data_IF_925772739526
#
_entry.id   IF_925772739526
#
_cell.length_a   1.000
_cell.length_b   1.000
_cell.length_c   1.000
_cell.angle_alpha   90.00
_cell.angle_beta   90.00
_cell.angle_gamma   90.00
#
_symmetry.space_group_name_H-M   'P 1'
#
loop_
_entity.id
_entity.type
_entity.pdbx_description
1 polymer ?
#
# COMPACT_ATOMS: atom_id res chain seq x y z
N UNK A 1 6.84 -22.33 -21.41
CA UNK A 1 7.23 -21.35 -20.84
C UNK A 1 6.92 -20.94 -19.29
N UNK A 2 8.16 -21.38 -18.75
CA UNK A 2 8.28 -20.71 -17.15
C UNK A 2 7.55 -19.88 -16.63
N UNK A 3 6.48 -20.09 -15.78
CA UNK A 3 5.74 -19.51 -15.20
C UNK A 3 6.60 -18.22 -14.29
N UNK A 4 6.16 -16.81 -14.49
CA UNK A 4 7.02 -16.26 -13.78
C UNK A 4 6.88 -15.84 -12.02
N UNK A 5 5.26 -16.24 -11.98
CA UNK A 5 4.90 -15.92 -11.08
C UNK A 5 4.73 -17.36 -10.17
N UNK A 6 4.63 -17.64 -9.15
CA UNK A 6 4.14 -18.66 -7.99
C UNK A 6 2.35 -17.55 -7.40
N UNK A 7 1.68 -17.84 -7.51
CA UNK A 7 0.57 -17.83 -6.88
C UNK A 7 0.48 -16.27 -6.60
N UNK A 8 0.63 -15.82 -7.66
CA UNK A 8 0.03 -13.93 -8.11
C UNK A 8 -0.89 -13.26 -7.17
N UNK A 9 -1.98 -13.97 -7.34
CA UNK A 9 -3.43 -13.41 -6.60
C UNK A 9 -2.91 -12.74 -5.19
N UNK A 10 -1.76 -13.13 -4.58
CA UNK A 10 -1.94 -12.42 -3.17
C UNK A 10 -0.70 -12.54 -2.45
N UNK A 11 -0.75 -12.56 -0.88
CA UNK A 11 0.69 -12.07 -0.40
C UNK A 11 1.93 -13.33 -0.16
N UNK A 12 0.81 -14.72 -0.35
CA UNK A 12 2.03 -15.42 -0.43
C UNK A 12 3.15 -15.46 -2.43
N UNK A 13 2.63 -14.50 -2.59
CA UNK A 13 3.11 -14.90 -4.42
C UNK A 13 4.83 -14.63 -4.29
N UNK A 14 5.08 -15.67 -5.43
CA UNK A 14 6.50 -15.68 -5.15
C UNK A 14 7.13 -15.43 -6.72
N UNK A 15 7.83 -14.80 -7.02
CA UNK A 15 8.70 -14.44 -8.50
C UNK A 15 9.73 -14.89 -8.70
N UNK A 16 9.63 -15.51 -10.02
CA UNK A 16 10.52 -16.92 -10.47
C UNK A 16 12.45 -16.61 -10.14
N UNK A 17 12.54 -15.37 -9.80
CA UNK A 17 14.25 -14.95 -9.11
C UNK A 17 14.06 -15.07 -7.90
N UNK A 18 12.88 -15.48 -6.80
CA UNK A 18 13.16 -15.72 -5.07
C UNK A 18 13.56 -16.81 -5.10
N UNK A 19 14.75 -17.05 -5.29
CA UNK A 19 15.35 -18.41 -4.97
C UNK A 19 15.61 -18.77 -3.34
N UNK A 20 14.87 -17.95 -2.32
CA UNK A 20 14.99 -18.72 -0.96
C UNK A 20 13.96 -19.80 -0.81
N UNK A 21 14.77 -20.82 -0.12
CA UNK A 21 14.34 -22.12 0.23
C UNK A 21 13.25 -22.30 1.00
N UNK A 22 12.85 -20.90 1.47
CA UNK A 22 11.88 -20.88 2.83
C UNK A 22 10.65 -19.66 2.44
N UNK A 23 9.78 -19.30 3.03
CA UNK A 23 8.64 -18.67 2.80
C UNK A 23 8.41 -18.25 4.54
N UNK A 24 8.69 -16.69 4.21
CA UNK A 24 8.55 -15.48 5.17
C UNK A 24 6.93 -15.82 5.09
N UNK A 25 5.88 -15.93 3.90
CA UNK A 25 4.07 -15.79 4.16
C UNK A 25 4.11 -17.01 5.28
N UNK A 26 3.28 -16.44 6.02
CA UNK A 26 2.46 -17.47 7.28
C UNK A 26 0.86 -17.33 6.78
N UNK A 27 0.45 -18.22 6.01
CA UNK A 27 -0.70 -18.38 5.46
C UNK A 27 -2.01 -18.06 6.50
N UNK A 28 -1.70 -19.63 7.63
CA UNK A 28 -2.76 -19.26 7.90
C UNK A 28 -2.64 -18.17 9.22
N UNK A 29 -1.99 -17.66 9.90
CA UNK A 29 -1.72 -15.69 10.91
C UNK A 29 -2.00 -14.73 9.64
N UNK A 30 -2.56 -14.85 8.27
CA UNK A 30 -2.07 -14.07 7.55
C UNK A 30 -1.01 -12.78 7.40
N UNK A 31 0.00 -12.90 8.02
CA UNK A 31 0.94 -12.18 7.58
C UNK A 31 2.28 -12.85 7.51
N UNK A 32 3.73 -11.58 7.47
CA UNK A 32 4.98 -11.89 6.94
C UNK A 32 5.67 -12.38 8.72
N UNK A 33 6.04 -13.23 9.23
CA UNK A 33 7.07 -13.97 10.01
C UNK A 33 8.40 -13.18 9.69
N UNK A 34 9.29 -13.24 11.00
CA UNK A 34 10.81 -12.47 10.71
C UNK A 34 11.71 -13.76 10.44
N UNK A 35 12.59 -13.57 9.45
CA UNK A 35 13.53 -14.77 9.55
C UNK A 35 13.87 -15.06 10.53
N UNK A 36 14.29 -16.79 10.63
CA UNK A 36 14.85 -16.94 11.53
C UNK A 36 16.40 -17.40 11.60
N UNK A 37 17.21 -17.38 12.46
CA UNK A 37 18.96 -17.48 12.18
C UNK A 37 19.42 -18.24 11.14
N UNK A 38 18.98 -19.30 10.33
CA UNK A 38 19.46 -19.61 9.19
C UNK A 38 19.48 -18.73 8.14
N UNK A 39 17.77 -18.90 8.26
CA UNK A 39 17.05 -17.86 7.21
C UNK A 39 17.89 -16.19 6.81
N UNK A 40 17.88 -15.45 7.60
CA UNK A 40 19.02 -14.20 8.16
C UNK A 40 20.54 -15.02 7.69
N UNK A 41 21.52 -16.19 8.18
CA UNK A 41 22.85 -16.40 7.47
C UNK A 41 22.31 -16.88 5.90
N UNK A 42 21.28 -17.25 5.47
CA UNK A 42 20.97 -17.75 4.39
C UNK A 42 21.10 -16.66 2.96
N UNK A 43 20.22 -14.93 3.78
CA UNK A 43 20.70 -14.17 3.05
C UNK A 43 21.38 -13.16 3.10
N UNK A 44 22.07 -13.53 4.23
CA UNK A 44 23.51 -12.69 4.38
C UNK A 44 24.66 -13.29 3.28
N UNK A 45 24.52 -14.89 3.12
CA UNK A 45 25.90 -15.60 2.16
C UNK A 45 24.94 -15.18 0.82
N UNK A 46 23.73 -15.36 0.88
CA UNK A 46 23.05 -14.71 -1.03
C UNK A 46 23.54 -13.52 -1.56
N UNK A 47 23.19 -12.56 -0.54
CA UNK A 47 22.63 -11.07 -0.83
C UNK A 47 24.20 -9.83 -0.32
N UNK A 48 24.88 -10.43 0.47
CA UNK A 48 26.25 -9.78 1.09
C UNK A 48 25.70 -8.39 1.92
N UNK A 49 24.70 -8.46 2.47
CA UNK A 49 23.70 -7.32 2.19
C UNK A 49 24.88 -6.74 3.62
N UNK A 50 24.36 -5.44 4.12
CA UNK A 50 24.87 -4.04 5.04
C UNK A 50 23.90 -4.84 6.49
N UNK A 51 22.78 -4.18 5.80
CA UNK A 51 21.56 -4.12 6.63
C UNK A 51 20.37 -4.77 6.31
N UNK A 52 19.31 -5.63 7.05
CA UNK A 52 18.37 -5.83 6.23
C UNK A 52 17.03 -5.39 7.02
N UNK A 53 16.22 -4.63 6.43
CA UNK A 53 15.16 -4.17 7.39
C UNK A 53 13.97 -4.69 6.58
N UNK A 54 12.53 -5.19 7.66
CA UNK A 54 11.41 -5.95 7.76
C UNK A 54 10.15 -4.45 8.21
N UNK A 55 9.75 -3.66 6.83
CA UNK A 55 8.05 -3.46 7.54
C UNK A 55 7.30 -4.73 7.34
N UNK A 56 6.35 -4.45 8.17
CA UNK A 56 4.74 -5.47 7.91
C UNK A 56 4.60 -6.34 6.89
N UNK A 57 4.81 -5.58 5.64
CA UNK A 57 4.69 -6.19 4.50
C UNK A 57 5.85 -6.43 3.24
N UNK A 58 7.08 -5.57 3.48
CA UNK A 58 8.11 -5.68 2.44
C UNK A 58 9.52 -5.80 2.83
N UNK A 59 9.99 -6.34 2.71
CA UNK A 59 11.34 -6.51 3.31
C UNK A 59 12.61 -5.83 2.23
N UNK A 60 13.26 -4.86 2.84
CA UNK A 60 14.37 -3.87 2.28
C UNK A 60 15.97 -4.16 2.91
N UNK A 61 16.43 -4.76 1.43
CA UNK A 61 17.92 -5.24 1.64
C UNK A 61 18.95 -4.05 1.18
N UNK A 62 19.71 -3.33 2.01
CA UNK A 62 20.75 -2.63 2.14
C UNK A 62 22.08 -3.44 1.50
N UNK A 63 22.66 -3.13 0.09
CA UNK A 63 23.54 -4.07 -0.45
C UNK A 63 23.93 -3.14 -1.45
N UNK A 64 25.56 -3.14 -2.02
CA UNK A 64 26.27 -2.84 -3.27
C UNK A 64 25.64 -3.89 -3.87
N UNK A 65 26.03 -5.13 -3.61
CA UNK A 65 25.96 -5.66 -5.17
C UNK A 65 24.77 -6.74 -5.36
N UNK A 66 23.45 -6.01 -5.51
CA UNK A 66 22.33 -6.96 -5.73
C UNK A 66 22.39 -7.84 -6.64
N UNK A 67 21.18 -8.66 -6.24
CA UNK A 67 21.55 -9.90 -7.69
C UNK A 67 21.30 -9.37 -8.90
N UNK A 68 21.36 -10.36 -10.15
CA UNK A 68 21.01 -9.93 -10.95
C UNK A 68 20.57 -11.04 -12.25
N UNK A 69 19.39 -10.95 -12.25
CA UNK A 69 18.41 -10.25 -11.78
C UNK A 69 18.14 -9.68 -10.37
N UNK A 70 17.60 -8.60 -10.25
CA UNK A 70 17.02 -8.22 -8.97
C UNK A 70 15.65 -9.37 -8.66
N UNK A 71 15.60 -9.79 -7.58
CA UNK A 71 14.41 -10.59 -7.18
C UNK A 71 13.23 -9.92 -6.59
N UNK A 72 12.01 -9.46 -7.47
CA UNK A 72 10.61 -9.04 -6.99
C UNK A 72 10.18 -9.73 -5.33
N UNK A 73 10.69 -10.43 -4.72
CA UNK A 73 10.49 -10.98 -3.70
C UNK A 73 11.99 -11.78 -3.01
N UNK A 74 11.90 -12.09 -1.95
CA UNK A 74 12.44 -12.66 -1.37
C UNK A 74 11.85 -13.63 0.12
N UNK A 75 11.73 -15.22 -0.42
CA UNK A 75 10.92 -15.90 0.58
C UNK A 75 8.95 -15.78 0.61
N UNK A 76 9.09 -15.52 -0.21
CA UNK A 76 7.94 -14.57 -0.90
C UNK A 76 7.04 -13.37 -0.43
N UNK A 77 8.25 -12.83 0.44
CA UNK A 77 7.81 -11.33 1.15
C UNK A 77 8.68 -10.59 -0.56
N UNK A 78 7.17 -9.55 -1.01
CA UNK A 78 7.90 -7.73 -1.58
C UNK A 78 9.53 -7.41 -1.07
N UNK A 79 10.35 -7.49 -2.40
CA UNK A 79 11.49 -7.08 -1.64
C UNK A 79 12.46 -5.77 -2.62
N UNK A 80 12.60 -4.98 -1.78
CA UNK A 80 13.51 -3.76 -2.37
C UNK A 80 14.82 -4.01 -1.67
N UNK A 81 15.76 -3.90 -2.98
CA UNK A 81 17.02 -3.27 -2.68
C UNK A 81 17.82 -2.39 -2.68
N UNK A 82 18.34 -1.72 -2.09
CA UNK A 82 19.43 -0.27 -2.32
C UNK A 82 20.60 -0.11 -1.72
N UNK A 83 21.23 0.52 -2.25
CA UNK A 83 22.63 1.05 -1.90
C UNK A 83 23.02 0.99 -0.59
N UNK A 84 24.39 1.17 -0.69
CA UNK A 84 24.52 1.44 1.23
C UNK A 84 24.85 2.70 1.24
N UNK A 85 23.99 3.08 2.61
CA UNK A 85 23.50 4.48 2.56
C UNK A 85 22.50 5.43 2.05
N UNK A 86 22.11 4.59 1.00
CA UNK A 86 20.83 4.89 0.54
C UNK A 86 19.54 5.13 2.06
N UNK A 87 18.83 5.86 1.52
CA UNK A 87 17.47 5.85 2.30
C UNK A 87 16.30 5.51 2.02
N UNK A 88 15.56 4.75 2.49
CA UNK A 88 14.44 3.73 2.24
C UNK A 88 13.90 4.26 3.52
N UNK A 89 12.93 5.32 2.87
CA UNK A 89 11.66 5.58 4.15
C UNK A 89 10.11 4.66 3.94
N UNK A 90 9.82 3.81 4.95
CA UNK A 90 8.50 3.31 4.49
C UNK A 90 7.48 3.89 4.73
N UNK A 91 6.61 3.83 3.26
CA UNK A 91 5.46 4.85 3.54
C UNK A 91 4.41 4.91 4.49
N UNK A 92 5.19 5.27 5.68
CA UNK A 92 4.32 5.39 6.77
C UNK A 92 3.82 6.27 6.95
N UNK A 93 3.15 6.78 7.88
CA UNK A 93 2.71 8.18 8.02
C UNK A 93 2.85 9.00 9.48
N UNK A 94 3.29 10.08 8.74
CA UNK A 94 3.85 10.73 9.91
C UNK A 94 3.30 11.09 10.88
N UNK A 95 2.82 9.60 11.80
CA UNK A 95 1.70 10.26 13.18
C UNK A 95 2.38 9.59 13.99
N UNK A 96 2.96 10.09 15.14
CA UNK A 96 3.55 9.56 16.11
C UNK A 96 2.97 8.58 16.94
N UNK A 97 2.89 7.15 16.70
CA UNK A 97 1.96 6.07 17.55
C UNK A 97 3.09 6.07 18.76
N UNK A 98 2.32 6.42 20.37
CA UNK A 98 2.95 5.81 21.14
C UNK A 98 3.08 4.27 21.40
N UNK A 99 3.40 3.37 21.65
CA UNK A 99 3.42 2.00 21.43
C UNK A 99 2.09 1.90 22.44
N UNK A 100 0.83 1.19 22.25
CA UNK A 100 -0.08 1.37 22.75
C UNK A 100 0.18 0.23 23.76
N UNK A 101 1.03 -0.88 24.19
CA UNK A 101 1.47 -1.46 25.27
C UNK A 101 2.82 -1.09 26.45
N UNK A 102 2.90 0.11 26.57
CA UNK A 102 4.20 0.98 27.67
C UNK A 102 3.40 2.01 27.84
N UNK A 103 3.12 1.82 29.23
CA UNK A 103 2.52 3.12 29.97
C UNK A 103 3.71 4.19 30.02
N UNK A 104 3.11 5.58 29.54
CA UNK A 104 4.17 6.71 29.50
C UNK A 104 5.15 7.02 30.87
N UNK A 105 6.69 6.36 29.96
CA UNK A 105 7.72 5.91 31.44
C UNK A 105 7.82 6.94 32.02
N UNK A 106 7.86 8.58 31.17
CA UNK A 106 8.01 10.07 31.96
C UNK A 106 7.20 10.89 31.87
N UNK A 107 6.02 10.90 32.79
CA UNK A 107 4.66 11.29 32.59
C UNK A 107 5.24 12.86 33.01
N UNK A 108 6.54 13.25 33.35
CA UNK A 108 6.79 14.27 33.69
C UNK A 108 8.22 15.38 33.08
N UNK A 109 8.69 14.09 32.58
CA UNK A 109 9.81 15.06 31.30
C UNK A 109 9.05 15.66 30.21
N UNK A 110 9.34 16.35 29.92
CA UNK A 110 8.71 17.18 28.32
C UNK A 110 10.06 17.05 27.29
N UNK A 111 10.03 15.83 26.83
CA UNK A 111 10.92 15.24 25.94
C UNK A 111 10.45 16.82 24.12
N UNK A 112 10.99 17.00 24.21
CA UNK A 112 11.61 17.53 22.75
C UNK A 112 10.02 17.55 22.19
N UNK A 113 9.24 18.11 21.45
CA UNK A 113 7.66 17.94 20.86
C UNK A 113 8.08 17.07 19.46
N UNK A 114 7.44 16.40 18.85
CA UNK A 114 7.54 15.67 17.81
C UNK A 114 6.26 16.61 16.93
N UNK A 115 6.78 17.61 16.65
CA UNK A 115 5.72 18.50 15.73
C UNK A 115 4.91 18.84 16.46
N UNK A 116 4.15 20.00 16.30
CA UNK A 116 2.84 20.99 16.45
C UNK A 116 1.72 20.21 16.43
N UNK A 117 1.38 18.99 15.86
CA UNK A 117 0.36 17.87 15.42
C UNK A 117 0.90 16.90 16.32
N UNK A 118 0.09 17.19 17.54
CA UNK A 118 -0.23 15.52 18.33
C UNK A 118 -1.07 14.77 17.81
N UNK A 119 -1.40 13.46 17.42
CA UNK A 119 -2.07 12.90 16.81
C UNK A 119 -3.41 12.77 17.45
N UNK A 120 -4.74 12.66 16.18
CA UNK A 120 -5.62 13.05 16.88
C UNK A 120 -6.38 11.58 17.42
N UNK A 121 -5.83 10.98 16.97
CA UNK A 121 -6.17 9.02 17.60
C UNK A 121 -5.86 8.91 19.22
N UNK A 122 -7.16 8.62 19.27
CA UNK A 122 -6.69 7.88 21.12
C UNK A 122 -7.07 6.64 21.16
N UNK A 123 -6.50 6.09 21.42
CA UNK A 123 -6.69 4.23 21.94
C UNK A 123 -8.00 4.13 22.70
N UNK A 124 -8.16 5.00 23.52
CA UNK A 124 -9.59 5.20 24.86
C UNK A 124 -10.74 5.74 24.38
N UNK A 125 -10.83 5.96 23.34
CA UNK A 125 -12.05 6.63 22.40
C UNK A 125 -13.00 5.06 21.81
N UNK A 126 -14.10 4.96 22.34
CA UNK A 126 -14.42 3.52 21.56
C UNK A 126 -14.40 3.73 20.53
N UNK A 127 -14.08 2.25 20.22
CA UNK A 127 -14.37 1.90 18.82
C UNK A 127 -15.83 2.12 17.87
N UNK A 128 -15.94 3.24 16.88
CA UNK A 128 -17.49 3.31 16.77
C UNK A 128 -18.21 2.06 15.77
N UNK A 129 -17.52 1.42 15.45
CA UNK A 129 -18.01 -0.05 15.09
C UNK A 129 -17.78 -1.30 15.42
N UNK A 130 -17.93 -1.07 16.62
CA UNK A 130 -17.27 -2.33 17.23
C UNK A 130 -17.75 -4.00 16.84
N UNK A 131 -18.75 -3.79 16.13
CA UNK A 131 -19.44 -5.41 15.72
C UNK A 131 -18.41 -5.45 13.92
N UNK A 132 -18.24 -4.47 13.38
CA UNK A 132 -17.29 -4.74 12.13
C UNK A 132 -16.21 -5.23 12.39
N UNK A 133 -15.29 -6.51 11.89
CA UNK A 133 -14.26 -6.29 12.25
C UNK A 133 -13.24 -6.53 11.01
N UNK A 134 -12.37 -5.57 10.59
CA UNK A 134 -12.00 -5.74 8.97
C UNK A 134 -10.59 -6.38 9.24
N UNK A 135 -9.81 -7.30 8.84
CA UNK A 135 -9.18 -8.37 9.14
C UNK A 135 -7.91 -7.44 8.24
N UNK A 136 -6.79 -7.75 8.93
CA UNK A 136 -5.49 -6.91 8.38
C UNK A 136 -4.98 -7.92 7.42
N UNK A 137 -4.01 -6.78 6.42
CA UNK A 137 -3.28 -7.97 4.99
C UNK A 137 -4.50 -7.51 3.62
N UNK A 138 -5.61 -7.16 4.20
CA UNK A 138 -7.21 -7.74 2.85
C UNK A 138 -7.88 -6.43 3.00
N UNK A 139 -8.22 -6.52 1.85
CA UNK A 139 -9.33 -4.72 1.36
C UNK A 139 -10.32 -4.97 1.80
N UNK A 140 -11.03 -4.26 2.29
CA UNK A 140 -12.65 -4.00 2.96
C UNK A 140 -13.04 -4.25 1.48
N UNK A 141 -14.48 -4.65 1.92
CA UNK A 141 -15.32 -4.55 0.84
C UNK A 141 -16.31 -3.43 0.92
N UNK A 142 -16.42 -2.81 -0.22
CA UNK A 142 -17.61 -1.07 -0.20
C UNK A 142 -18.25 -1.37 0.95
N UNK A 143 -19.22 -2.36 1.06
CA UNK A 143 -20.36 -1.79 2.20
C UNK A 143 -19.33 -2.09 3.47
N UNK A 144 -18.08 -2.94 3.74
CA UNK A 144 -17.29 -2.58 5.33
C UNK A 144 -17.32 -0.77 5.10
N UNK A 145 -16.64 -0.39 3.79
CA UNK A 145 -16.43 1.19 4.05
C UNK A 145 -17.56 1.83 4.13
N UNK A 146 -18.60 1.47 3.71
CA UNK A 146 -19.73 2.39 4.26
C UNK A 146 -20.14 2.48 5.39
N UNK A 147 -19.93 1.13 5.85
CA UNK A 147 -20.23 0.99 7.54
C UNK A 147 -19.26 2.03 8.35
N UNK A 148 -17.68 2.12 8.20
CA UNK A 148 -16.77 2.58 8.59
C UNK A 148 -17.39 3.93 8.60
N UNK A 149 -17.84 4.37 7.43
CA UNK A 149 -17.88 5.75 7.05
C UNK A 149 -18.98 6.43 8.13
N UNK A 150 -20.10 5.88 7.92
CA UNK A 150 -21.41 5.89 8.58
C UNK A 150 -20.89 6.29 10.20
N UNK A 151 -19.93 5.45 10.80
CA UNK A 151 -19.63 5.26 12.15
C UNK A 151 -19.03 6.73 12.49
N UNK A 152 -18.06 6.77 11.29
CA UNK A 152 -17.31 7.87 11.78
C UNK A 152 -17.72 9.39 11.16
N UNK A 153 -18.52 9.71 10.40
CA UNK A 153 -18.99 11.03 10.20
C UNK A 153 -19.97 12.02 11.38
N UNK A 154 -20.32 10.91 12.70
CA UNK A 154 -20.67 12.02 13.88
C UNK A 154 -19.62 12.41 14.39
N UNK A 155 -18.33 12.28 14.19
CA UNK A 155 -17.31 12.13 14.74
C UNK A 155 -15.89 13.12 14.27
N UNK A 156 -16.11 12.85 12.71
CA UNK A 156 -15.28 13.67 11.91
C UNK A 156 -15.61 13.83 10.59
N UNK A 157 -15.53 15.05 9.79
CA UNK A 157 -15.84 15.20 8.81
C UNK A 157 -14.68 14.73 7.33
N UNK A 158 -14.73 13.58 6.81
CA UNK A 158 -14.06 13.15 6.24
C UNK A 158 -14.01 13.19 4.39
N UNK A 159 -13.05 13.38 3.60
CA UNK A 159 -13.09 13.57 2.76
C UNK A 159 -12.27 12.18 1.79
N UNK A 160 -12.02 11.46 2.62
CA UNK A 160 -11.15 10.09 2.06
C UNK A 160 -10.83 9.17 3.54
N UNK A 161 -11.10 7.80 2.82
CA UNK A 161 -10.54 6.75 3.78
C UNK A 161 -9.02 5.63 3.07
N UNK A 162 -7.83 5.65 3.73
CA UNK A 162 -6.80 4.74 3.15
C UNK A 162 -6.74 3.64 4.12
N UNK A 163 -7.02 2.23 3.43
CA UNK A 163 -7.05 0.98 4.01
C UNK A 163 -5.69 0.43 3.87
N UNK A 164 -4.55 0.63 4.53
CA UNK A 164 -3.26 0.02 4.28
C UNK A 164 -2.96 -0.96 5.01
N UNK A 165 -1.88 -2.40 4.65
CA UNK A 165 -2.02 -3.39 5.37
C UNK A 165 -1.93 -3.37 6.88
N UNK A 166 -1.69 -2.82 7.59
CA UNK A 166 -1.20 -2.36 8.83
C UNK A 166 -2.16 -1.26 9.89
N UNK A 167 -2.68 -0.41 8.86
CA UNK A 167 -3.44 0.75 9.14
C UNK A 167 -4.45 1.37 8.62
N UNK A 168 -5.40 1.81 9.00
CA UNK A 168 -6.46 2.43 8.21
C UNK A 168 -6.36 3.98 8.52
N UNK A 169 -6.11 5.11 8.00
CA UNK A 169 -5.81 6.47 7.19
C UNK A 169 -7.00 6.88 6.87
N UNK A 170 -7.68 7.85 8.05
CA UNK A 170 -8.80 8.62 7.42
C UNK A 170 -8.50 10.26 7.27
N UNK A 171 -8.08 10.66 6.01
CA UNK A 171 -8.06 12.09 5.70
C UNK A 171 -9.62 13.05 6.07
N UNK A 172 -9.26 13.99 6.69
CA UNK A 172 -10.38 14.80 7.27
C UNK A 172 -9.99 15.80 6.58
N UNK A 173 -11.22 16.89 5.95
CA UNK A 173 -11.64 17.97 5.44
C UNK A 173 -10.95 19.24 5.76
N UNK A 174 -9.73 19.56 5.22
CA UNK A 174 -8.95 20.61 5.45
C UNK A 174 -9.43 21.65 4.78
N UNK A 175 -9.67 23.08 6.12
CA UNK A 175 -10.61 24.31 5.59
C UNK A 175 -11.88 24.31 6.01
N UNK A 176 -12.39 23.22 6.85
CA UNK A 176 -14.18 23.40 7.01
C UNK A 176 -14.23 24.01 8.04
N UNK A 177 -13.83 24.46 8.69
CA UNK A 177 -13.59 25.04 10.18
C UNK A 177 -13.70 24.29 11.38
N UNK A 178 -14.22 22.93 11.34
CA UNK A 178 -13.85 21.99 12.35
C UNK A 178 -12.22 21.74 13.00
N UNK A 179 -12.17 21.67 13.93
CA UNK A 179 -10.85 21.80 15.14
C UNK A 179 -11.01 20.44 15.71
N UNK A 180 -10.32 19.74 16.03
CA UNK A 180 -9.94 18.38 15.94
C UNK A 180 -9.25 18.58 17.23
N UNK A 181 -9.36 18.55 18.27
CA UNK A 181 -8.12 18.43 19.70
C UNK A 181 -7.27 17.22 19.60
N UNK A 182 -6.36 17.56 20.12
CA UNK A 182 -5.48 16.24 20.62
C UNK A 182 -6.06 15.11 21.00
N UNK A 183 -5.78 13.68 20.36
CA UNK A 183 -6.38 12.36 20.75
C UNK A 183 -7.84 12.72 20.90
N UNK A 184 -8.97 13.03 20.44
CA UNK A 184 -10.46 13.33 20.35
C UNK A 184 -10.76 12.07 19.85
N UNK A 185 -10.06 11.33 18.67
CA UNK A 185 -10.60 10.61 17.77
C UNK A 185 -10.45 9.37 18.10
N UNK A 186 -11.38 8.13 17.33
CA UNK A 186 -11.11 6.76 17.79
C UNK A 186 -9.92 6.55 17.33
N UNK A 187 -8.99 5.98 18.16
CA UNK A 187 -7.77 5.44 17.78
C UNK A 187 -7.80 3.82 17.37
N UNK A 188 -9.43 3.15 17.29
CA UNK A 188 -9.29 2.09 16.43
C UNK A 188 -10.90 2.13 15.87
N UNK A 189 -10.65 1.57 14.90
CA UNK A 189 -12.16 1.98 13.91
C UNK A 189 -11.92 0.41 13.41
N UNK A 190 -12.95 -0.36 13.67
CA UNK A 190 -13.46 -1.89 12.94
C UNK A 190 -12.25 -2.64 13.64
N UNK A 191 -12.13 -2.61 14.43
CA UNK A 191 -11.04 -3.87 14.81
C UNK A 191 -9.47 -3.12 14.37
N UNK A 192 -8.68 -2.06 13.13
CA UNK A 192 -7.81 -1.70 12.82
C UNK A 192 -7.51 -0.10 13.56
N UNK A 193 -6.02 -0.56 13.70
CA UNK A 193 -5.41 0.68 13.87
C UNK A 193 -5.37 2.07 12.95
N UNK A 194 -6.05 3.24 13.62
CA UNK A 194 -6.44 4.11 12.67
C UNK A 194 -5.44 5.57 13.16
N UNK A 195 -5.96 6.15 11.85
CA UNK A 195 -5.05 7.59 11.73
C UNK A 195 -5.52 8.25 11.42
N UNK A 196 -5.68 9.64 11.43
CA UNK A 196 -6.04 10.85 10.67
C UNK A 196 -5.20 11.92 10.45
N UNK A 197 -5.63 12.27 8.80
CA UNK A 197 -4.53 13.15 8.33
C UNK A 197 -5.78 14.26 8.06
N UNK A 198 -4.96 15.53 8.59
CA UNK A 198 -5.78 16.56 8.19
C UNK A 198 -4.71 17.98 7.38
N UNK A 199 -4.51 17.44 6.42
CA UNK A 199 -3.34 18.72 5.60
C UNK A 199 -4.21 18.86 4.61
N UNK A 200 -3.97 19.82 4.13
CA UNK A 200 -4.50 20.33 2.35
C UNK A 200 -4.31 19.35 1.67
N UNK A 201 -2.73 19.64 1.48
CA UNK A 201 -2.38 17.78 0.62
C UNK A 201 -2.62 16.76 0.91
N UNK A 202 -3.05 15.93 0.05
CA UNK A 202 -3.99 14.47 0.41
C UNK A 202 -2.78 13.68 0.67
N UNK A 203 -3.68 12.55 2.03
CA UNK A 203 -2.29 11.44 2.51
C UNK A 203 -1.31 10.51 1.89
N UNK A 204 -1.54 10.27 0.90
CA UNK A 204 -0.76 9.79 -0.65
C UNK A 204 0.23 10.73 -0.99
N UNK A 205 -0.35 11.46 -1.14
CA UNK A 205 1.15 12.67 -1.59
C UNK A 205 2.61 13.20 -0.86
N UNK A 206 1.90 12.93 0.99
CA UNK A 206 2.96 12.84 1.53
C UNK A 206 3.96 11.13 1.59
N UNK A 207 3.77 10.37 0.70
CA UNK A 207 4.27 9.74 0.30
C UNK A 207 5.35 9.89 -0.71
N UNK A 208 5.44 11.03 -1.39
CA UNK A 208 6.25 11.35 -2.52
C UNK A 208 7.94 11.21 -1.37
N UNK A 209 8.37 11.09 -2.73
CA UNK A 209 10.11 10.40 -2.52
C UNK A 209 9.83 9.27 -2.63
N UNK A 210 10.79 8.65 -3.50
CA UNK A 210 11.90 7.50 -3.08
C UNK A 210 12.23 6.76 -4.40
N UNK A 211 12.97 7.06 -5.15
CA UNK A 211 13.27 6.22 -6.31
C UNK A 211 15.14 6.71 -6.68
N UNK A 212 15.80 5.99 -6.38
CA UNK A 212 17.11 5.46 -7.35
C UNK A 212 16.63 4.49 -8.37
N UNK A 213 17.31 5.05 -9.64
CA UNK A 213 16.76 4.53 -11.10
C UNK A 213 16.88 2.71 -10.66
N UNK A 214 16.34 1.95 -10.87
CA UNK A 214 15.95 0.61 -10.57
C UNK A 214 15.70 0.00 -12.49
N UNK A 215 17.12 -0.46 -12.83
CA UNK A 215 17.22 -1.11 -13.73
C UNK A 215 16.53 -2.38 -13.93
N UNK A 216 15.68 -3.10 -14.73
CA UNK A 216 14.91 -4.36 -14.46
C UNK A 216 16.05 -4.50 -15.76
N UNK A 217 15.88 -6.42 -16.18
CA UNK A 217 15.96 -7.25 -17.29
C UNK A 217 14.91 -6.62 -18.70
N UNK A 218 15.71 -5.78 -19.83
CA UNK A 218 14.68 -5.49 -21.06
C UNK A 218 13.79 -6.81 -21.79
N UNK A 219 13.37 -8.19 -21.39
CA UNK A 219 13.23 -8.83 -21.82
C UNK A 219 12.23 -9.52 -21.70
N UNK A 220 10.76 -8.99 -20.82
CA UNK A 220 9.90 -9.75 -20.35
C UNK A 220 8.94 -9.46 -21.40
N UNK A 221 7.86 -9.84 -21.68
CA UNK A 221 6.40 -9.65 -21.77
C UNK A 221 5.48 -9.44 -20.57
N UNK A 222 4.60 -8.28 -20.65
CA UNK A 222 3.35 -8.46 -19.92
C UNK A 222 2.23 -9.80 -19.75
N UNK A 223 1.64 -10.26 -18.73
CA UNK A 223 0.36 -10.85 -19.68
C UNK A 223 -0.49 -10.25 -20.12
N UNK A 224 -1.11 -10.99 -21.43
CA UNK A 224 -2.25 -10.05 -22.48
C UNK A 224 -3.32 -10.06 -21.55
N UNK A 225 -4.04 -8.58 -21.36
CA UNK A 225 -4.88 -8.00 -21.18
C UNK A 225 -6.02 -8.93 -21.83
N UNK A 226 -6.87 -9.90 -21.08
CA UNK A 226 -7.88 -10.80 -20.98
C UNK A 226 -9.55 -9.90 -21.07
N UNK A 227 -9.73 -9.49 -20.12
CA UNK A 227 -11.04 -8.91 -19.12
C UNK A 227 -10.80 -7.01 -18.53
N UNK A 228 -11.99 -6.44 -18.67
CA UNK A 228 -11.87 -5.69 -17.42
C UNK A 228 -12.07 -6.40 -15.76
N UNK A 229 -11.37 -6.04 -15.22
CA UNK A 229 -11.66 -6.79 -13.50
C UNK A 229 -12.12 -5.59 -12.68
N UNK A 230 -13.39 -5.95 -12.01
CA UNK A 230 -14.07 -4.96 -11.23
C UNK A 230 -13.24 -5.07 -10.05
N UNK A 231 -13.28 -3.80 -9.15
CA UNK A 231 -12.48 -3.44 -8.13
C UNK A 231 -12.57 -4.95 -6.90
N UNK A 232 -13.86 -5.00 -6.48
CA UNK A 232 -13.85 -5.94 -5.79
C UNK A 232 -13.19 -7.54 -5.78
N UNK A 233 -12.88 -7.67 -6.98
CA UNK A 233 -11.70 -8.81 -7.46
C UNK A 233 -10.29 -8.72 -7.45
N UNK A 234 -10.22 -7.61 -7.10
CA UNK A 234 -8.97 -7.21 -6.60
C UNK A 234 -8.54 -7.10 -5.80
N UNK A 235 -7.26 -8.45 -5.72
CA UNK A 235 -7.17 -8.99 -4.22
C UNK A 235 -6.10 -8.03 -2.99
N UNK A 236 -5.81 -8.16 -2.00
CA UNK A 236 -4.48 -7.45 -1.23
C UNK A 236 -3.41 -8.64 -1.54
N UNK A 237 -2.10 -7.77 -1.93
CA UNK A 237 -1.32 -8.27 -2.29
C UNK A 237 -0.93 -9.11 -3.72
N UNK A 238 -1.86 -8.76 -4.15
CA UNK A 238 -1.75 -9.72 -5.73
C UNK A 238 -1.31 -8.53 -6.97
N UNK A 239 -0.46 -9.61 -7.37
CA UNK A 239 0.56 -8.77 -8.65
C UNK A 239 -0.32 -8.71 -9.79
N UNK A 240 0.39 -7.39 -10.36
CA UNK A 240 0.20 -7.14 -11.60
C UNK A 240 1.63 -6.26 -12.17
N UNK A 241 1.12 -6.34 -14.02
CA UNK A 241 2.19 -5.62 -14.67
C UNK A 241 1.83 -5.03 -15.59
N UNK A 242 2.96 -3.88 -16.17
CA UNK A 242 2.49 -2.66 -17.28
C UNK A 242 3.78 -2.97 -18.21
N UNK A 243 3.39 -3.14 -19.24
CA UNK A 243 4.50 -2.69 -20.25
C UNK A 243 4.53 -1.31 -20.56
N UNK A 244 5.50 -0.59 -20.66
CA UNK A 244 5.95 0.68 -21.18
C UNK A 244 6.73 0.86 -22.01
N UNK A 245 6.79 1.45 -23.44
CA UNK A 245 7.78 1.26 -24.85
C UNK A 245 9.30 1.65 -24.27
N UNK A 246 9.36 2.57 -22.90
CA UNK A 246 10.11 3.23 -22.76
C UNK A 246 11.02 2.85 -21.57
N UNK A 247 10.36 2.41 -20.89
CA UNK A 247 10.56 1.60 -19.18
C UNK A 247 10.70 0.16 -19.21
N UNK A 248 10.46 -0.48 -20.53
CA UNK A 248 9.85 -1.86 -20.30
C UNK A 248 8.82 -2.21 -18.99
N UNK A 249 8.83 -3.59 -18.96
CA UNK A 249 8.18 -3.84 -17.88
C UNK A 249 8.41 -3.51 -16.33
N UNK A 250 7.08 -2.58 -15.99
CA UNK A 250 7.14 -2.42 -14.60
C UNK A 250 6.14 -3.56 -13.64
N UNK A 251 6.11 -4.13 -12.55
CA UNK A 251 5.80 -4.89 -11.72
C UNK A 251 5.01 -4.34 -10.58
N UNK A 252 4.02 -4.15 -10.08
CA UNK A 252 3.23 -3.92 -9.22
C UNK A 252 2.44 -4.55 -8.68
N UNK A 253 2.30 -4.18 -7.41
CA UNK A 253 1.64 -4.77 -5.77
C UNK A 253 0.35 -3.98 -5.62
N UNK A 254 -0.59 -4.72 -5.59
CA UNK A 254 -1.57 -4.21 -4.67
C UNK A 254 -1.48 -3.76 -3.39
N UNK A 255 -1.36 -3.29 -2.55
CA UNK A 255 -1.24 -3.13 -1.07
C UNK A 255 -2.62 -2.46 -0.14
N UNK A 256 -2.86 -1.41 -0.80
CA UNK A 256 -3.61 -0.26 -0.30
C UNK A 256 -5.00 -0.40 -1.15
N UNK A 257 -5.84 0.13 -0.12
CA UNK A 257 -7.31 0.91 -1.28
C UNK A 257 -7.82 2.15 -0.73
N UNK A 258 -8.12 3.04 -1.49
CA UNK A 258 -8.54 3.96 -1.15
C UNK A 258 -9.96 4.49 -1.23
N UNK A 259 -11.06 5.17 -0.59
CA UNK A 259 -11.94 5.65 -1.11
C UNK A 259 -12.26 7.11 -1.12
N UNK A 260 -12.32 7.87 -2.02
CA UNK A 260 -12.12 8.82 -1.92
C UNK A 260 -13.76 9.91 -1.99
N UNK A 261 -13.95 10.58 -1.46
CA UNK A 261 -15.28 11.63 -2.38
C UNK A 261 -14.99 12.48 -3.43
N UNK A 262 -15.94 12.28 -4.69
CA UNK A 262 -15.66 12.35 -5.95
C UNK A 262 -15.42 14.02 -6.04
N UNK A 263 -15.95 14.95 -5.59
CA UNK A 263 -15.50 16.30 -5.86
C UNK A 263 -15.56 16.79 -4.54
N UNK A 264 -14.85 17.97 -4.01
CA UNK A 264 -15.45 19.04 -2.67
C UNK A 264 -16.52 19.99 -3.44
N UNK A 265 -17.60 20.36 -3.15
CA UNK A 265 -18.05 21.01 -2.85
C UNK A 265 -19.51 20.86 -3.69
N UNK A 266 -19.81 19.54 -3.72
CA UNK A 266 -20.89 19.21 -4.38
C UNK A 266 -22.09 18.72 -3.01
N UNK A 267 -23.25 18.40 -3.23
CA UNK A 267 -24.06 18.09 -2.16
C UNK A 267 -24.03 16.90 -1.65
N UNK A 268 -24.55 16.88 -0.59
CA UNK A 268 -23.77 15.35 0.19
C UNK A 268 -24.28 14.63 -0.90
N UNK A 269 -22.97 13.65 -0.81
CA UNK A 269 -22.91 12.38 -1.78
C UNK A 269 -22.94 11.20 -0.74
N UNK A 270 -23.75 10.63 -1.16
CA UNK A 270 -23.92 8.85 -0.40
C UNK A 270 -22.56 7.87 -0.40
N UNK A 271 -21.99 7.36 0.95
CA UNK A 271 -20.79 6.54 1.00
C UNK A 271 -20.67 5.97 -0.31
N UNK A 272 -21.92 4.83 -0.49
CA UNK A 272 -21.73 3.96 -1.58
C UNK A 272 -21.41 4.83 -3.11
N UNK A 273 -21.27 5.69 -3.40
CA UNK A 273 -20.76 6.30 -4.49
C UNK A 273 -19.70 6.73 -4.38
N UNK A 274 -19.12 6.88 -3.25
CA UNK A 274 -17.45 7.14 -3.59
C UNK A 274 -16.71 6.29 -4.16
N UNK A 275 -15.59 7.44 -4.77
CA UNK A 275 -14.81 6.62 -5.96
C UNK A 275 -13.99 5.99 -5.17
N UNK A 276 -13.85 4.68 -5.82
CA UNK A 276 -12.35 3.35 -5.04
C UNK A 276 -11.75 3.39 -6.07
N UNK A 277 -10.28 2.86 -5.32
CA UNK A 277 -8.54 3.32 -5.95
C UNK A 277 -7.77 2.38 -5.14
N UNK A 278 -7.45 1.52 -6.26
CA UNK A 278 -6.21 0.75 -5.70
C UNK A 278 -4.78 1.14 -5.33
N UNK A 279 -4.29 1.08 -4.79
CA UNK A 279 -2.73 2.05 -4.11
C UNK A 279 -2.03 0.59 -4.56
N UNK A 280 -0.85 0.81 -5.16
CA UNK A 280 -0.05 -0.31 -5.71
C UNK A 280 1.41 0.24 -5.70
N UNK A 281 2.52 -0.39 -4.87
CA UNK A 281 4.15 -0.31 -5.28
C UNK A 281 4.67 -0.87 -6.18
N UNK A 282 5.51 -0.04 -6.78
CA UNK A 282 6.03 -0.27 -8.38
C UNK A 282 7.76 -0.70 -7.81
N UNK A 283 7.75 -1.43 -9.11
CA UNK A 283 9.06 -2.39 -8.97
C UNK A 283 9.61 -1.79 -11.02
N UNK A 284 10.42 -1.55 -11.17
CA UNK A 284 11.15 -1.07 -12.43
C UNK A 284 11.63 0.31 -13.10
N UNK A 285 11.61 0.67 -13.57
CA UNK A 285 12.79 1.44 -14.29
C UNK A 285 11.52 2.88 -14.28
N UNK A 286 11.24 3.38 -13.32
CA UNK A 286 10.08 4.16 -12.74
C UNK A 286 11.13 5.50 -12.37
N UNK A 287 11.07 6.39 -13.05
CA UNK A 287 11.17 7.95 -12.82
C UNK A 287 10.16 8.63 -13.44
N UNK A 288 10.29 9.79 -13.38
CA UNK A 288 9.31 11.19 -13.54
C UNK A 288 8.80 11.30 -14.51
N UNK A 289 9.79 10.95 -15.77
CA UNK A 289 10.21 11.45 -17.17
C UNK A 289 9.89 10.50 -17.82
N UNK A 290 10.04 8.92 -17.04
CA UNK A 290 9.67 7.57 -17.72
C UNK A 290 8.16 6.98 -17.46
N UNK A 291 7.67 7.81 -16.11
CA UNK A 291 6.30 7.73 -15.39
C UNK A 291 4.99 8.52 -16.66
N UNK A 292 5.74 9.61 -17.17
CA UNK A 292 4.78 10.54 -18.30
C UNK A 292 4.82 9.48 -19.50
N UNK A 293 5.58 9.03 -19.76
CA UNK A 293 5.73 7.97 -21.23
C UNK A 293 4.57 6.73 -20.91
N UNK A 294 4.34 5.65 -19.65
CA UNK A 294 3.85 5.18 -19.39
C UNK A 294 2.41 5.62 -18.83
N UNK A 295 2.06 6.93 -18.43
CA UNK A 295 0.41 6.97 -17.83
C UNK A 295 -0.83 6.75 -19.37
N UNK A 296 -1.64 5.97 -18.37
CA UNK A 296 -2.83 5.63 -19.45
C UNK A 296 -2.39 4.02 -19.59
N UNK A 297 -1.54 3.21 -19.66
CA UNK A 297 -0.86 2.11 -20.03
C UNK A 297 -2.14 0.66 -19.23
N UNK A 298 -2.49 0.05 -19.17
CA UNK A 298 -3.31 -0.82 -18.57
C UNK A 298 -2.89 -1.80 -17.67
N UNK A 299 -3.08 -1.79 -16.42
CA UNK A 299 -2.31 -2.69 -15.29
C UNK A 299 -2.74 -3.54 -15.34
N UNK A 300 -1.84 -5.29 -16.07
CA UNK A 300 -2.51 -6.25 -16.16
C UNK A 300 -2.25 -7.59 -14.83
N UNK A 301 -2.88 -8.26 -14.33
CA UNK A 301 -3.15 -9.21 -13.33
C UNK A 301 -2.21 -9.90 -14.03
N UNK A 302 -0.89 -10.29 -13.05
CA UNK A 302 -0.46 -11.71 -13.03
C UNK A 302 -1.11 -12.99 -13.18
N UNK A 303 -2.28 -13.00 -12.16
CA UNK A 303 -2.88 -14.74 -11.77
C UNK A 303 -4.09 -14.62 -13.42
N UNK A 304 -4.50 -13.55 -13.99
CA UNK A 304 -5.80 -14.15 -14.93
C UNK A 304 -5.92 -13.04 -16.18
N UNK A 305 -4.87 -12.05 -15.96
CA UNK A 305 -4.72 -10.96 -17.09
C UNK A 305 -5.70 -10.12 -17.41
N UNK A 306 -6.51 -9.95 -16.01
CA UNK A 306 -7.47 -8.97 -16.06
C UNK A 306 -6.84 -7.33 -15.54
N UNK A 307 -7.24 -6.53 -16.56
CA UNK A 307 -7.21 -5.06 -16.50
C UNK A 307 -7.80 -4.74 -15.06
N UNK A 308 -6.94 -4.25 -13.89
CA UNK A 308 -6.50 -3.58 -12.57
C UNK A 308 -7.35 -2.28 -12.42
N UNK A 309 -7.17 -1.67 -13.49
CA UNK A 309 -6.79 -0.06 -13.82
C UNK A 309 -5.85 -0.05 -15.12
N UNK A 310 -5.63 2.14 -14.57
CA UNK A 310 -4.43 2.37 -15.98
C UNK A 310 -3.41 3.11 -14.96
N UNK A 311 -2.21 3.10 -15.40
CA UNK A 311 -1.45 3.26 -15.22
C UNK A 311 -1.23 4.86 -14.97
N UNK A 312 -1.08 5.51 -13.65
CA UNK A 312 -0.72 6.81 -13.20
C UNK A 312 0.61 6.39 -11.59
N UNK A 313 1.36 7.33 -11.95
CA UNK A 313 2.28 6.97 -11.28
C UNK A 313 1.62 8.48 -10.08
N UNK A 314 2.17 8.42 -8.75
CA UNK A 314 1.76 9.86 -8.09
C UNK A 314 2.89 10.44 -7.30
N UNK A 315 3.82 9.63 -7.12
CA UNK A 315 4.82 9.95 -5.91
C UNK A 315 6.29 9.70 -5.97
N UNK A 316 6.27 8.57 -7.58
CA UNK A 316 7.51 8.30 -7.76
C UNK A 316 8.11 6.57 -7.57
N UNK A 317 6.61 5.89 -6.83
CA UNK A 317 6.58 4.60 -5.81
C UNK A 317 5.83 3.82 -6.56
N UNK A 318 4.95 4.63 -6.03
CA UNK A 318 3.47 4.35 -6.06
C UNK A 318 2.26 4.40 -6.92
N UNK A 319 1.58 3.47 -7.49
CA UNK A 319 1.06 4.07 -8.53
C UNK A 319 -1.05 3.73 -7.87
N UNK A 320 -1.63 4.63 -7.60
CA UNK A 320 -3.13 4.97 -7.67
C UNK A 320 -4.11 5.08 -8.74
N UNK A 321 -4.49 3.58 -9.34
CA UNK A 321 -5.14 3.20 -10.35
C UNK A 321 -6.86 3.70 -9.84
N UNK A 322 -7.53 4.15 -10.45
CA UNK A 322 -9.28 4.64 -10.58
C UNK A 322 -9.54 2.36 -10.43
N UNK A 323 -10.50 1.81 -9.97
CA UNK A 323 -11.30 1.13 -10.49
C UNK A 323 -12.40 1.07 -11.64
N UNK A 324 -12.37 -0.03 -11.95
CA UNK A 324 -12.99 -0.10 -13.24
C UNK A 324 -14.27 -0.49 -13.13
N UNK A 325 -14.85 -0.19 -12.20
CA UNK A 325 -16.33 -0.64 -11.97
C UNK A 325 -17.60 -0.36 -12.56
N UNK A 326 -17.04 1.11 -12.64
CA UNK A 326 -18.29 1.84 -13.90
C UNK A 326 -18.36 1.43 -15.53
N UNK A 327 -16.80 1.40 -15.64
CA UNK A 327 -16.46 0.59 -17.36
C UNK A 327 -17.18 -0.60 -17.41
N UNK A 328 -16.69 -1.55 -16.36
CA UNK A 328 -17.69 -2.75 -16.43
C UNK A 328 -19.13 -2.82 -17.01
N UNK A 329 -20.08 -2.26 -15.65
CA UNK A 329 -20.92 -1.90 -15.55
C UNK A 329 -21.50 -1.26 -16.86
N UNK A 330 -21.59 -0.36 -17.56
CA UNK A 330 -21.43 0.08 -18.22
C UNK A 330 -20.90 -1.18 -20.06
N UNK A 331 -20.66 -1.83 -19.76
CA UNK A 331 -20.40 -3.35 -20.77
C UNK A 331 -19.21 -2.70 -21.32
N UNK A 332 -18.09 -2.18 -21.11
CA UNK A 332 -17.02 -2.21 -22.00
C UNK A 332 -16.29 -3.37 -21.71
N UNK A 333 -15.46 -4.14 -23.05
CA UNK A 333 -14.56 -5.37 -22.51
C UNK A 333 -13.17 -5.42 -23.27
N UNK A 334 -11.97 -5.73 -23.03
CA UNK A 334 -10.77 -5.59 -23.87
C UNK A 334 -11.26 -6.10 -25.12
N UNK A 335 -10.76 -4.98 -26.58
CA UNK A 335 -10.99 -5.92 -27.80
C UNK A 335 -9.22 -6.46 -28.32
#
# INVERSE_FOLDING_TARGET
MTERWQNPGGWGARHMNDTAPFTLWDDLNRKYRLPTEEEYQWASNKFGYRSLMMSGWLICIETNNPPNPVPLTVGCMPAIFIGINETFHEPSPNAPYGNPRVPDPCPHLRLPHPSPNGPYSNPRVPDPCPHLHLPRMEFPTDADNVAVLKALEPLANIRAVVYLPWWTVVELVYGDNRVYGPRSLPGTVAGRTTIYHHEEAPFYSSMKNLTAARRLDLAQQEEPPRMLLQGKHIKAGSWAEVYGVSSGLVSLMSYGKLFQKPTPGCPYIPFDQWHSYNIQACWGAVDEAISDGIGGAPIVSCENGGVTGFFHLFDGMDCLSAHLDELVAEGWEVV
#
